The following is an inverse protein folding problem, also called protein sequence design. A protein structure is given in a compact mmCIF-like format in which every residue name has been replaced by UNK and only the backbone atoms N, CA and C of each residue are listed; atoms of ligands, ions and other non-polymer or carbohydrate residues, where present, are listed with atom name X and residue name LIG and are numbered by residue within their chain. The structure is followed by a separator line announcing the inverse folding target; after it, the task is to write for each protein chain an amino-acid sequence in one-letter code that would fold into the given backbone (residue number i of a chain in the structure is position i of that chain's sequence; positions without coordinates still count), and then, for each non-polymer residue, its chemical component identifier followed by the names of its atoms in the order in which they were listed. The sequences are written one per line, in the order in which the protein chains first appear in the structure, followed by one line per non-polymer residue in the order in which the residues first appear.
data_IF_689309393491
#
_entry.id   IF_689309393491
#
_cell.length_a   1.000
_cell.length_b   1.000
_cell.length_c   1.000
_cell.angle_alpha   90.00
_cell.angle_beta   90.00
_cell.angle_gamma   90.00
#
_symmetry.space_group_name_H-M   'P 1'
#
loop_
_entity.id
_entity.type
_entity.pdbx_description
1 polymer ?
#
# COMPACT_ATOMS: atom_id res chain seq x y z
N UNK A 1 -52.48 -37.16 3.09
CA UNK A 1 -51.17 -37.81 2.45
C UNK A 1 -50.37 -36.79 1.24
N UNK A 2 -51.44 -36.50 0.55
CA UNK A 2 -51.00 -35.63 -0.75
C UNK A 2 -50.83 -34.01 -0.77
N UNK A 3 -51.13 -33.73 0.42
CA UNK A 3 -50.48 -32.24 1.19
C UNK A 3 -49.09 -32.79 1.82
N UNK A 4 -49.03 -33.87 2.64
CA UNK A 4 -47.64 -33.82 2.98
C UNK A 4 -46.45 -34.20 2.62
N UNK A 5 -46.55 -34.76 1.09
CA UNK A 5 -46.02 -34.97 0.50
C UNK A 5 -45.59 -33.71 -0.30
N UNK A 6 -46.19 -32.89 -0.60
CA UNK A 6 -45.99 -31.49 -1.04
C UNK A 6 -45.20 -30.11 -0.51
N UNK A 7 -45.51 -30.52 1.27
CA UNK A 7 -44.56 -29.59 1.95
C UNK A 7 -43.15 -30.28 2.04
N UNK A 8 -42.97 -31.64 1.60
CA UNK A 8 -42.01 -31.98 2.22
C UNK A 8 -40.96 -31.73 0.71
N UNK A 9 -41.86 -31.49 -0.19
CA UNK A 9 -40.79 -31.13 -1.44
C UNK A 9 -40.39 -29.74 -1.59
N UNK A 10 -41.67 -29.11 -1.19
CA UNK A 10 -41.14 -27.87 -0.79
C UNK A 10 -39.98 -27.38 -0.52
N UNK A 11 -39.74 -27.83 0.87
CA UNK A 11 -38.56 -27.80 1.78
C UNK A 11 -37.40 -28.63 1.28
N UNK A 12 -37.53 -29.60 0.03
CA UNK A 12 -36.62 -29.97 -0.54
C UNK A 12 -35.92 -29.09 -1.53
N UNK A 13 -36.60 -28.30 -1.67
CA UNK A 13 -36.32 -27.34 -2.84
C UNK A 13 -35.32 -26.30 -2.39
N UNK A 14 -36.36 -25.37 -1.44
CA UNK A 14 -35.87 -24.65 -0.43
C UNK A 14 -33.82 -25.31 0.39
N UNK A 15 -34.44 -26.25 0.38
CA UNK A 15 -32.65 -26.73 0.83
C UNK A 15 -31.57 -26.86 -0.20
N UNK A 16 -31.70 -27.34 -1.71
CA UNK A 16 -31.56 -27.64 -2.37
C UNK A 16 -31.13 -25.94 -3.04
N UNK A 17 -31.83 -24.73 -3.15
CA UNK A 17 -31.57 -23.41 -3.32
C UNK A 17 -30.70 -22.77 -1.85
N UNK A 18 -30.74 -23.46 -0.81
CA UNK A 18 -29.63 -23.03 0.25
C UNK A 18 -28.41 -23.44 -0.12
N UNK A 19 -28.46 -25.03 -0.68
CA UNK A 19 -27.07 -25.55 -0.86
C UNK A 19 -26.36 -24.50 -1.97
N UNK A 20 -26.85 -24.55 -3.05
CA UNK A 20 -26.60 -23.59 -4.31
C UNK A 20 -25.81 -21.91 -3.63
N UNK A 21 -26.49 -21.31 -2.89
CA UNK A 21 -26.56 -20.59 -2.11
C UNK A 21 -25.13 -20.35 -1.42
N UNK A 22 -25.29 -21.24 -0.56
CA UNK A 22 -23.80 -21.52 0.11
C UNK A 22 -22.47 -22.13 -0.72
N UNK A 23 -22.58 -23.05 -1.62
CA UNK A 23 -21.69 -22.70 -2.27
C UNK A 23 -21.41 -21.79 -3.67
N UNK A 24 -22.49 -20.92 -4.02
CA UNK A 24 -21.42 -19.23 -4.58
C UNK A 24 -21.45 -18.71 -3.66
N UNK A 25 -21.59 -18.90 -2.30
CA UNK A 25 -21.14 -17.66 -1.65
C UNK A 25 -19.79 -18.12 -0.83
N UNK A 26 -19.46 -19.28 -0.76
CA UNK A 26 -18.15 -19.74 -0.14
C UNK A 26 -16.90 -19.85 -1.18
N UNK A 27 -17.28 -19.97 -2.62
CA UNK A 27 -16.58 -19.30 -4.01
C UNK A 27 -15.76 -17.79 -3.98
N UNK A 28 -16.98 -16.98 -3.52
CA UNK A 28 -16.50 -15.77 -3.42
C UNK A 28 -15.44 -15.10 -1.86
N UNK A 29 -15.80 -16.06 -1.03
CA UNK A 29 -15.20 -15.88 0.25
C UNK A 29 -13.61 -16.89 0.29
N UNK A 30 -13.17 -17.43 -0.93
CA UNK A 30 -12.22 -18.35 -0.39
C UNK A 30 -10.85 -18.04 -1.81
N UNK A 31 -11.66 -16.12 -2.37
CA UNK A 31 -10.09 -15.64 -2.77
C UNK A 31 -9.76 -14.64 -2.59
N UNK A 32 -9.50 -14.15 -1.22
CA UNK A 32 -9.23 -14.17 -0.35
C UNK A 32 -7.73 -14.41 0.16
N UNK A 33 -6.45 -13.94 -0.81
CA UNK A 33 -5.34 -14.30 -1.29
C UNK A 33 -4.57 -13.73 0.56
N UNK A 34 -3.74 -15.18 0.91
CA UNK A 34 -3.52 -14.97 2.36
C UNK A 34 -2.52 -13.95 2.69
N UNK A 35 -2.79 -12.83 3.04
CA UNK A 35 -2.76 -11.45 3.68
C UNK A 35 -2.22 -12.01 5.29
N UNK A 36 -1.33 -12.70 5.39
CA UNK A 36 -0.50 -12.35 6.52
C UNK A 36 -0.49 -11.89 7.15
N UNK A 37 -1.02 -10.74 7.88
CA UNK A 37 -0.76 -9.53 8.67
C UNK A 37 -0.41 -10.24 9.76
N UNK A 38 0.51 -10.51 10.58
CA UNK A 38 0.60 -10.53 12.12
C UNK A 38 0.67 -9.65 12.67
N UNK A 39 -0.72 -9.39 13.95
CA UNK A 39 -0.76 -8.68 14.81
C UNK A 39 0.32 -9.09 16.13
N UNK A 40 1.39 -8.14 16.00
CA UNK A 40 2.37 -8.25 17.52
C UNK A 40 2.90 -6.84 17.38
N UNK A 41 2.60 -6.79 18.67
CA UNK A 41 3.31 -5.81 19.59
C UNK A 41 3.53 -3.98 19.11
N UNK A 42 2.49 -3.66 20.04
CA UNK A 42 2.46 -2.65 20.78
C UNK A 42 3.36 -1.42 20.48
N UNK A 43 4.07 -0.83 19.49
CA UNK A 43 4.64 0.15 19.69
C UNK A 43 4.39 1.13 18.70
N UNK A 44 3.77 2.38 18.86
CA UNK A 44 3.34 3.12 17.95
C UNK A 44 3.93 3.75 17.47
N UNK A 45 3.53 3.49 15.70
CA UNK A 45 4.24 3.99 14.62
C UNK A 45 3.51 3.08 13.44
N UNK A 46 1.94 4.19 13.20
CA UNK A 46 1.27 4.30 12.21
C UNK A 46 1.54 3.75 10.70
N UNK A 47 0.93 2.29 10.10
CA UNK A 47 0.57 2.03 8.79
C UNK A 47 2.13 2.26 7.71
N UNK A 48 2.13 0.73 7.66
CA UNK A 48 3.10 0.72 6.28
C UNK A 48 2.19 0.27 4.98
N UNK A 49 2.17 1.44 4.43
CA UNK A 49 2.97 0.78 2.90
C UNK A 49 4.78 1.03 3.27
N UNK A 50 5.27 -0.26 2.70
CA UNK A 50 6.49 -0.04 2.21
C UNK A 50 7.08 0.75 1.72
N UNK A 51 7.14 2.54 2.54
CA UNK A 51 8.05 3.65 2.13
C UNK A 51 9.04 3.12 0.88
N UNK A 52 9.12 3.45 -0.21
CA UNK A 52 10.33 3.17 -1.19
C UNK A 52 11.56 4.02 -0.41
N UNK A 53 11.33 4.60 0.76
CA UNK A 53 12.38 5.77 1.56
C UNK A 53 13.00 4.88 2.64
N UNK A 54 13.35 3.02 2.15
CA UNK A 54 13.94 2.47 3.43
C UNK A 54 15.18 1.98 2.65
N UNK A 55 15.58 2.05 1.92
CA UNK A 55 17.12 1.21 1.12
C UNK A 55 18.21 2.85 0.78
N UNK A 56 18.26 4.06 1.92
CA UNK A 56 19.45 4.25 1.69
C UNK A 56 19.49 5.06 3.10
N UNK A 57 18.91 4.54 4.64
CA UNK A 57 19.64 4.23 5.28
C UNK A 57 21.07 3.38 5.20
N UNK A 58 22.23 4.55 5.19
CA UNK A 58 23.68 4.53 5.37
C UNK A 58 23.16 4.08 6.76
N UNK A 59 23.49 2.50 7.17
CA UNK A 59 23.42 2.28 8.88
C UNK A 59 24.12 2.94 9.27
N UNK A 60 24.04 3.64 10.50
CA UNK A 60 25.09 4.65 11.11
C UNK A 60 26.19 4.58 11.64
N UNK A 61 26.22 3.30 11.23
CA UNK A 61 28.41 3.08 10.98
C UNK A 61 28.93 3.87 10.09
N UNK A 62 28.71 3.84 9.18
CA UNK A 62 29.31 4.63 8.07
C UNK A 62 29.44 5.99 8.45
N UNK A 63 28.62 6.96 8.94
CA UNK A 63 28.75 7.93 9.22
C UNK A 63 30.06 8.44 10.17
N UNK A 64 30.23 7.57 10.97
CA UNK A 64 31.09 7.18 12.33
C UNK A 64 32.85 7.69 11.81
N UNK A 65 32.43 6.93 10.14
CA UNK A 65 34.00 6.64 9.71
C UNK A 65 34.22 7.75 8.84
N UNK A 66 33.42 9.18 8.96
CA UNK A 66 33.56 10.28 8.13
C UNK A 66 33.99 11.26 9.00
N UNK A 67 35.41 11.84 7.78
CA UNK A 67 36.35 13.07 8.83
C UNK A 67 35.10 14.10 8.71
N UNK A 68 35.31 15.37 9.36
CA UNK A 68 34.53 16.38 9.64
C UNK A 68 33.87 17.41 8.52
N UNK A 69 34.75 17.39 7.49
CA UNK A 69 34.19 17.43 6.36
C UNK A 69 33.30 16.98 5.38
N UNK A 70 33.82 15.22 4.94
CA UNK A 70 32.79 14.65 4.37
C UNK A 70 31.47 14.40 5.21
N UNK A 71 31.19 14.55 6.51
CA UNK A 71 30.18 14.60 7.33
C UNK A 71 29.13 15.87 7.50
N UNK A 72 30.15 17.24 6.75
CA UNK A 72 29.02 18.76 6.37
C UNK A 72 28.50 18.01 5.44
N UNK A 73 29.29 17.75 4.52
CA UNK A 73 28.79 17.31 2.64
C UNK A 73 27.54 16.31 2.96
N UNK A 74 27.85 15.15 3.26
CA UNK A 74 26.51 14.03 3.68
C UNK A 74 25.83 14.49 4.17
N UNK A 75 25.85 15.89 5.25
CA UNK A 75 24.37 16.28 5.89
C UNK A 75 23.84 17.11 4.55
N UNK A 76 24.42 18.01 4.13
CA UNK A 76 24.09 18.40 3.44
C UNK A 76 23.16 17.58 2.01
N UNK A 77 24.16 16.92 1.74
CA UNK A 77 23.08 16.18 0.36
C UNK A 77 21.83 14.95 0.97
N UNK A 78 21.79 15.17 2.84
CA UNK A 78 20.83 14.85 2.99
C UNK A 78 19.92 15.63 2.92
N UNK A 79 19.84 16.83 3.39
CA UNK A 79 19.29 17.91 3.17
C UNK A 79 18.50 18.02 2.21
N UNK A 80 19.20 18.17 1.28
CA UNK A 80 18.41 18.05 -0.02
C UNK A 80 17.70 16.87 -0.47
N UNK A 81 18.46 15.60 -0.29
CA UNK A 81 17.51 14.83 -0.58
C UNK A 81 16.06 14.86 0.40
N UNK A 82 16.10 15.13 1.76
CA UNK A 82 15.27 15.38 2.84
C UNK A 82 13.72 16.05 1.95
N UNK A 83 14.18 17.68 1.05
CA UNK A 83 13.45 18.42 0.89
C UNK A 83 12.48 17.74 -0.66
N UNK A 84 13.37 17.00 -0.99
CA UNK A 84 12.63 16.21 -2.28
C UNK A 84 11.75 14.98 -1.23
N UNK A 85 11.99 14.26 -0.63
CA UNK A 85 11.10 13.42 0.07
C UNK A 85 9.92 14.69 0.70
N UNK A 86 10.24 15.00 1.21
CA UNK A 86 9.21 15.93 2.05
C UNK A 86 8.07 16.38 0.95
N UNK A 87 8.86 17.40 0.18
CA UNK A 87 7.92 18.21 -0.72
C UNK A 87 6.85 16.77 -1.99
N UNK A 88 7.18 16.03 -2.06
CA UNK A 88 6.67 14.86 -3.03
C UNK A 88 5.75 13.82 -2.00
N UNK A 89 6.54 13.41 -1.20
CA UNK A 89 6.13 12.62 0.05
C UNK A 89 4.34 13.30 0.65
N UNK A 90 3.90 14.38 0.67
CA UNK A 90 3.08 15.08 0.91
C UNK A 90 1.76 14.90 -0.05
N UNK A 91 2.41 14.98 -1.14
CA UNK A 91 1.58 14.87 -2.58
C UNK A 91 0.93 13.58 -2.87
N UNK A 92 2.39 12.40 -2.36
CA UNK A 92 1.84 10.77 -2.39
C UNK A 92 0.74 10.73 -2.04
N UNK A 93 0.94 11.13 -0.01
CA UNK A 93 -0.03 10.52 0.69
C UNK A 93 -1.15 11.11 0.86
N UNK A 94 -1.41 12.43 -0.01
CA UNK A 94 -3.01 13.20 0.06
C UNK A 94 -3.77 12.30 -1.35
N UNK A 95 -2.87 11.78 -2.31
CA UNK A 95 -3.22 10.98 -3.00
C UNK A 95 -3.66 9.23 -2.99
N UNK A 96 -2.67 8.90 -1.74
CA UNK A 96 -3.10 7.67 -1.29
C UNK A 96 -4.29 7.35 -0.37
N UNK A 97 -4.32 8.61 0.40
CA UNK A 97 -5.71 9.08 1.28
C UNK A 97 -7.01 8.97 0.32
N UNK A 98 -7.09 9.41 -0.66
CA UNK A 98 -8.02 9.85 -1.67
C UNK A 98 -8.21 8.73 -2.32
N UNK A 99 -7.24 7.52 -2.82
CA UNK A 99 -7.25 6.39 -2.95
C UNK A 99 -8.12 5.22 -2.23
N UNK A 100 -7.70 5.48 -1.09
CA UNK A 100 -8.56 4.41 0.26
C UNK A 100 -9.90 4.95 0.30
N UNK A 101 -10.17 6.24 0.59
CA UNK A 101 -11.60 6.65 0.54
C UNK A 101 -12.62 6.12 -0.76
N UNK A 102 -11.53 5.90 -1.79
CA UNK A 102 -12.75 5.75 -3.45
C UNK A 102 -12.89 4.31 -3.19
N UNK A 103 -11.86 3.63 -2.52
CA UNK A 103 -11.82 1.87 -2.14
C UNK A 103 -13.16 1.09 -1.28
N UNK A 104 -13.22 2.68 -0.20
CA UNK A 104 -13.91 2.10 1.26
C UNK A 104 -15.79 2.81 0.53
N UNK A 105 -16.08 3.08 -0.68
CA UNK A 105 -17.49 3.15 -0.90
C UNK A 105 -17.63 1.77 -1.19
N UNK A 106 -19.30 1.26 -1.07
CA UNK A 106 -19.69 0.18 -1.57
C UNK A 106 -19.87 0.31 -3.12
N UNK A 107 -19.96 1.23 -4.34
CA UNK A 107 -19.46 1.30 -5.58
C UNK A 107 -18.22 1.61 -5.95
N UNK A 108 -16.77 1.36 -5.78
CA UNK A 108 -15.44 2.15 -5.96
C UNK A 108 -15.79 2.31 -7.88
N UNK A 109 -15.24 4.06 -7.90
CA UNK A 109 -15.04 4.13 -9.56
C UNK A 109 -13.73 3.66 -9.61
N UNK A 110 -13.62 2.74 -10.22
CA UNK A 110 -12.04 1.91 -10.96
C UNK A 110 -11.86 2.67 -11.54
N UNK A 111 -12.31 3.79 -12.48
CA UNK A 111 -11.27 4.94 -13.62
C UNK A 111 -10.61 5.52 -12.57
N UNK A 112 -11.13 6.06 -11.53
CA UNK A 112 -10.37 6.69 -10.55
C UNK A 112 -9.83 6.04 -9.73
N UNK A 113 -9.72 4.70 -9.66
CA UNK A 113 -8.65 4.49 -8.64
C UNK A 113 -7.67 4.27 -9.58
N UNK A 114 -7.46 3.58 -11.22
CA UNK A 114 -6.54 3.78 -11.73
C UNK A 114 -5.65 4.83 -12.09
N UNK A 115 -6.12 5.89 -11.96
CA UNK A 115 -5.98 7.55 -12.48
C UNK A 115 -5.23 7.82 -10.88
N UNK A 116 -5.50 7.52 -9.98
CA UNK A 116 -4.62 7.38 -8.45
C UNK A 116 -3.86 6.66 -8.45
N UNK A 117 -3.68 6.12 -8.92
CA UNK A 117 -2.24 4.71 -9.40
C UNK A 117 -1.53 5.57 -9.90
N UNK A 118 -2.23 5.56 -10.92
CA UNK A 118 -1.00 6.31 -11.94
C UNK A 118 -0.34 7.75 -11.32
N UNK A 119 -1.00 8.51 -10.68
CA UNK A 119 -0.26 9.21 -10.45
C UNK A 119 0.45 9.37 -9.41
N UNK A 120 -0.19 8.43 -8.28
CA UNK A 120 1.16 7.81 -7.47
C UNK A 120 2.51 7.46 -7.84
N UNK A 121 2.13 6.30 -9.06
CA UNK A 121 3.33 5.63 -9.83
C UNK A 121 4.56 6.94 -10.27
N UNK A 122 3.48 8.01 -10.92
CA UNK A 122 4.63 8.93 -11.38
C UNK A 122 4.91 9.87 -10.16
N UNK A 123 4.68 10.22 -9.37
CA UNK A 123 5.25 11.14 -8.35
C UNK A 123 6.73 10.56 -7.64
N UNK A 124 6.25 8.75 -7.46
CA UNK A 124 7.39 7.68 -6.57
C UNK A 124 8.59 7.87 -8.13
N UNK A 125 8.23 7.89 -9.07
CA UNK A 125 9.41 7.59 -10.10
C UNK A 125 10.10 9.40 -10.18
N UNK A 126 9.30 10.64 -10.43
CA UNK A 126 9.94 11.98 -10.24
C UNK A 126 11.10 11.95 -8.78
N UNK A 127 10.24 11.45 -7.71
CA UNK A 127 11.55 11.01 -6.25
C UNK A 127 12.48 10.25 -6.82
N UNK A 128 12.25 9.27 -7.18
CA UNK A 128 13.48 8.81 -7.99
C UNK A 128 14.38 8.93 -8.43
N UNK A 129 13.80 9.76 -9.56
CA UNK A 129 14.64 10.47 -10.60
C UNK A 129 15.51 11.83 -9.69
N UNK A 130 14.93 12.55 -8.68
CA UNK A 130 15.45 13.69 -8.45
C UNK A 130 16.44 13.37 -7.09
N UNK A 131 16.44 12.36 -6.80
CA UNK A 131 17.66 11.52 -5.49
C UNK A 131 18.96 11.02 -6.52
N UNK A 132 18.59 9.91 -7.54
CA UNK A 132 19.33 9.99 -8.32
C UNK A 132 20.24 11.42 -9.17
N UNK A 133 19.93 12.83 -9.20
CA UNK A 133 20.67 13.45 -9.16
C UNK A 133 21.53 13.96 -8.66
N UNK A 134 20.71 13.93 -7.15
CA UNK A 134 21.21 14.47 -6.04
C UNK A 134 22.98 13.65 -5.80
N UNK A 135 22.32 12.60 -5.85
CA UNK A 135 23.64 11.83 -5.60
C UNK A 135 24.85 11.62 -6.75
N UNK A 136 24.01 11.84 -8.23
CA UNK A 136 24.95 12.01 -8.83
C UNK A 136 26.39 13.21 -8.96
N UNK A 137 25.56 14.29 -8.80
CA UNK A 137 26.15 15.68 -8.95
C UNK A 137 27.19 15.91 -7.70
N UNK A 138 26.81 15.21 -6.86
CA UNK A 138 27.57 15.18 -5.43
C UNK A 138 28.45 13.84 -5.49
N UNK A 139 28.56 13.11 -6.54
CA UNK A 139 29.40 11.94 -7.13
C UNK A 139 30.44 12.84 -7.77
N UNK A 140 30.56 14.05 -8.80
CA UNK A 140 31.49 13.71 -9.49
C UNK A 140 32.23 15.38 -8.85
N UNK A 141 32.41 15.69 -7.41
CA UNK A 141 32.88 17.07 -7.29
C UNK A 141 34.14 16.62 -6.50
#
# INVERSE_FOLDING_TARGET
MRKLLSFLGALFLIFILFIVFMNFGMKRVVNRGDGYRMVQGSHMMGYSYESPYRDEYMPMHRFQQLTPEEGKEYLKIKEESFKVYSNYGLEINKKQIQLERELLKEGPDWKKVENLNNEIALLEAKVRTEIMKINHENTKR
#
